data_IF_847560578761
#
_entry.id   IF_847560578761
#
_cell.length_a   1.000
_cell.length_b   1.000
_cell.length_c   1.000
_cell.angle_alpha   90.00
_cell.angle_beta   90.00
_cell.angle_gamma   90.00
#
_symmetry.space_group_name_H-M   'P 1'
#
loop_
_entity.id
_entity.type
_entity.pdbx_description
1 polymer ?
#
# COMPACT_ATOMS: atom_id res chain seq x y z
N UNK A 1 -17.48 14.52 11.44
CA UNK A 1 -18.27 13.41 12.05
C UNK A 1 -17.39 12.51 12.40
N UNK A 2 -16.78 12.40 13.97
CA UNK A 2 -15.84 12.06 14.30
C UNK A 2 -16.18 10.45 14.29
N UNK A 3 -14.78 9.61 14.20
CA UNK A 3 -15.24 8.45 14.38
C UNK A 3 -13.97 7.44 15.09
N UNK A 4 -13.69 6.53 15.82
CA UNK A 4 -13.23 5.53 16.04
C UNK A 4 -11.87 5.13 14.95
N UNK A 5 -12.79 4.48 14.19
CA UNK A 5 -11.62 3.35 12.99
C UNK A 5 -12.89 3.40 12.02
N UNK A 6 -11.84 2.93 10.94
CA UNK A 6 -13.11 2.85 9.51
C UNK A 6 -12.20 1.38 8.56
N UNK A 7 -13.18 0.90 7.68
CA UNK A 7 -12.59 0.58 6.82
C UNK A 7 -13.50 -0.05 5.99
N UNK A 8 -12.69 0.22 4.82
CA UNK A 8 -13.62 0.34 3.19
C UNK A 8 -12.75 -0.92 2.49
N UNK A 9 -13.58 -1.82 1.49
CA UNK A 9 -12.85 -2.70 1.08
C UNK A 9 -13.30 -3.01 -0.31
N UNK A 10 -12.64 -2.79 -1.04
CA UNK A 10 -13.24 -2.91 -2.75
C UNK A 10 -12.79 -3.78 -3.49
N UNK A 11 -13.14 -4.55 -4.14
CA UNK A 11 -12.87 -5.82 -4.99
C UNK A 11 -13.73 -5.68 -6.35
N UNK A 12 -12.67 -6.13 -6.78
CA UNK A 12 -13.01 -6.52 -8.55
C UNK A 12 -13.06 -7.58 -8.50
N UNK A 13 -13.27 -8.20 -10.47
CA UNK A 13 -13.69 -9.83 -10.57
C UNK A 13 -12.44 -10.14 -10.25
N UNK A 14 -10.99 -9.39 -10.07
CA UNK A 14 -9.70 -10.29 -9.77
C UNK A 14 -10.30 -10.71 -8.25
N UNK A 15 -9.28 -11.82 -7.44
CA UNK A 15 -9.05 -12.52 -6.60
C UNK A 15 -8.18 -11.54 -5.91
N UNK A 16 -8.47 -10.10 -6.02
CA UNK A 16 -7.55 -8.92 -5.31
C UNK A 16 -8.24 -8.05 -4.23
N UNK A 17 -8.24 -7.85 -3.09
CA UNK A 17 -9.33 -6.83 -2.45
C UNK A 17 -7.98 -5.46 -2.25
N UNK A 18 -8.63 -4.64 -2.51
CA UNK A 18 -8.07 -2.75 -2.05
C UNK A 18 -8.64 -2.65 -0.92
N UNK A 19 -7.99 -2.68 0.49
CA UNK A 19 -8.20 -2.11 2.13
C UNK A 19 -7.90 -1.07 2.38
N UNK A 20 -8.34 0.23 2.64
CA UNK A 20 -8.13 1.38 3.00
C UNK A 20 -8.64 1.00 4.66
N UNK A 21 -7.66 1.22 5.90
CA UNK A 21 -8.61 1.18 6.83
C UNK A 21 -8.15 2.26 7.68
N UNK A 22 -8.71 2.71 8.79
CA UNK A 22 -8.06 3.87 9.70
C UNK A 22 -8.56 3.65 11.33
N UNK A 23 -7.37 4.59 12.09
CA UNK A 23 -8.26 4.26 13.54
C UNK A 23 -7.58 6.14 14.10
N UNK A 24 -8.65 6.12 15.23
CA UNK A 24 -7.83 7.75 15.68
C UNK A 24 -7.34 7.08 17.15
N UNK A 25 -5.89 7.90 16.87
CA UNK A 25 -4.92 7.89 17.64
C UNK A 25 -5.02 9.28 18.47
N UNK A 26 -4.26 9.24 19.49
CA UNK A 26 -3.94 10.44 20.66
C UNK A 26 -3.76 11.73 19.76
N UNK A 27 -2.76 11.61 17.98
CA UNK A 27 -2.31 12.43 17.99
C UNK A 27 -2.51 12.94 16.72
N UNK A 28 -3.81 11.94 16.09
CA UNK A 28 -4.44 12.13 14.76
C UNK A 28 -4.92 11.04 14.34
N UNK A 29 -4.47 10.42 13.59
CA UNK A 29 -5.16 9.27 12.49
C UNK A 29 -3.77 8.50 11.83
N UNK A 30 -4.31 7.01 12.30
CA UNK A 30 -3.09 5.90 11.50
C UNK A 30 -3.98 5.65 10.32
N UNK A 31 -3.45 5.42 9.12
CA UNK A 31 -3.92 4.91 8.39
C UNK A 31 -3.32 3.80 7.39
N UNK A 32 -4.18 2.46 6.71
CA UNK A 32 -3.13 1.59 6.32
C UNK A 32 -4.00 1.71 4.84
N UNK A 33 -3.26 1.28 3.80
CA UNK A 33 -3.68 1.07 2.40
C UNK A 33 -3.05 -0.27 2.07
N UNK A 34 -3.72 -1.68 2.01
CA UNK A 34 -3.31 -2.75 1.13
C UNK A 34 -3.92 -3.63 0.34
N UNK A 35 -3.25 -3.89 -0.25
CA UNK A 35 -3.92 -5.26 -1.17
C UNK A 35 -4.16 -6.34 -0.51
N UNK A 36 -4.86 -7.55 -0.11
CA UNK A 36 -5.65 -8.44 0.37
C UNK A 36 -5.73 -9.39 -0.79
N UNK A 37 -5.32 -10.97 -0.89
CA UNK A 37 -5.20 -11.56 -1.83
C UNK A 37 -5.57 -13.17 -1.00
N UNK A 38 -6.29 -13.72 -2.00
CA UNK A 38 -6.70 -15.38 -0.56
C UNK A 38 -6.05 -16.25 -1.37
N UNK A 39 -4.81 -16.95 -0.29
CA UNK A 39 -3.89 -17.95 -0.91
C UNK A 39 -4.24 -19.42 -0.47
N UNK A 40 -4.33 -20.37 -1.05
CA UNK A 40 -4.61 -21.77 -0.33
C UNK A 40 -3.04 -22.23 0.85
N UNK A 41 -3.32 -22.43 1.74
CA UNK A 41 -1.97 -22.74 2.71
C UNK A 41 -2.45 -24.32 2.90
N UNK A 42 -1.72 -24.94 2.65
CA UNK A 42 -1.45 -26.19 2.94
C UNK A 42 -1.60 -27.23 4.27
N UNK A 43 -1.02 -26.01 5.07
CA UNK A 43 -0.64 -26.24 6.34
C UNK A 43 -2.14 -26.40 6.93
N UNK A 44 -2.83 -25.27 6.79
CA UNK A 44 -4.34 -25.07 7.66
C UNK A 44 -5.23 -25.94 6.90
N UNK A 45 -5.06 -26.65 5.30
CA UNK A 45 -5.85 -26.78 4.64
C UNK A 45 -6.76 -25.91 3.86
N UNK A 46 -6.78 -24.74 4.07
CA UNK A 46 -7.55 -23.42 3.99
C UNK A 46 -7.14 -22.27 3.20
N UNK A 47 -8.07 -21.51 2.90
CA UNK A 47 -8.09 -19.91 2.05
C UNK A 47 -6.89 -19.38 3.58
N UNK A 48 -6.07 -18.63 3.42
CA UNK A 48 -5.49 -17.59 4.17
C UNK A 48 -5.19 -16.15 3.34
N UNK A 49 -5.36 -15.42 4.38
CA UNK A 49 -5.59 -13.73 4.15
C UNK A 49 -3.76 -13.63 3.85
N UNK A 50 -3.60 -13.40 2.61
CA UNK A 50 -2.25 -12.39 2.38
C UNK A 50 -2.48 -10.79 1.97
N UNK A 51 -1.85 -9.93 3.36
CA UNK A 51 -1.78 -8.73 3.14
C UNK A 51 -0.96 -8.24 2.83
N UNK A 52 -0.86 -7.40 1.33
CA UNK A 52 0.57 -6.57 0.79
C UNK A 52 0.45 -5.61 1.16
N UNK A 53 0.67 -4.94 2.33
CA UNK A 53 0.74 -3.67 2.70
C UNK A 53 1.59 -2.56 2.13
N UNK A 54 1.09 -1.84 1.42
CA UNK A 54 1.24 -1.09 0.07
C UNK A 54 1.75 0.96 1.26
N UNK A 55 0.63 0.95 1.72
CA UNK A 55 1.05 1.90 2.82
C UNK A 55 0.89 2.32 4.12
N UNK A 56 1.47 2.60 5.03
CA UNK A 56 0.94 2.93 6.38
C UNK A 56 1.76 4.03 6.70
N UNK A 57 0.15 5.19 7.12
CA UNK A 57 0.60 6.61 7.85
C UNK A 57 0.00 6.94 9.31
N UNK A 58 1.03 7.67 9.56
CA UNK A 58 0.62 8.29 10.95
C UNK A 58 0.48 10.08 10.86
N UNK A 59 -0.44 9.96 10.44
CA UNK A 59 -0.95 10.94 10.43
C UNK A 59 -1.58 11.96 11.90
N UNK A 60 -1.38 13.44 11.26
CA UNK A 60 -1.73 14.48 12.20
C UNK A 60 -3.49 14.55 12.68
N UNK A 61 -4.02 15.30 13.35
CA UNK A 61 -4.72 15.68 13.88
C UNK A 61 -5.51 16.34 12.52
N UNK A 62 -5.11 17.25 11.66
CA UNK A 62 -5.36 17.71 10.75
C UNK A 62 -5.78 16.92 9.71
N UNK A 63 -5.30 15.56 9.21
CA UNK A 63 -5.95 14.71 8.57
C UNK A 63 -7.02 14.28 8.69
N UNK A 64 -6.93 13.99 10.38
CA UNK A 64 -8.11 13.20 10.55
C UNK A 64 -9.36 14.37 10.82
N UNK A 65 -9.62 15.52 10.73
CA UNK A 65 -10.11 16.33 10.31
C UNK A 65 -10.64 16.45 9.30
N UNK A 66 -9.70 16.24 7.97
CA UNK A 66 -10.09 16.39 6.65
C UNK A 66 -11.01 14.73 6.12
N UNK A 67 -10.46 13.50 7.58
CA UNK A 67 -11.36 12.74 7.09
C UNK A 67 -12.93 12.71 7.54
N UNK A 68 -13.30 13.50 8.88
CA UNK A 68 -14.21 13.70 9.37
C UNK A 68 -15.38 14.61 8.74
N UNK A 69 -14.42 15.04 8.09
CA UNK A 69 -15.04 16.34 7.16
C UNK A 69 -15.45 15.03 5.57
N UNK A 70 -14.84 14.58 4.79
CA UNK A 70 -14.97 13.64 4.22
C UNK A 70 -16.25 13.04 4.43
N UNK A 71 -16.09 11.95 5.55
CA UNK A 71 -17.06 11.29 6.27
C UNK A 71 -18.85 12.21 6.30
N UNK A 72 -18.33 13.45 6.69
CA UNK A 72 -19.99 14.50 6.92
C UNK A 72 -20.49 14.60 5.66
N UNK A 73 -19.47 15.19 4.48
CA UNK A 73 -20.04 15.63 3.33
C UNK A 73 -20.98 14.32 2.44
N UNK A 74 -20.03 13.25 2.73
CA UNK A 74 -20.92 12.22 1.87
C UNK A 74 -22.00 11.71 2.70
N UNK A 75 -22.16 11.65 3.49
CA UNK A 75 -23.61 11.53 4.68
C UNK A 75 -23.25 10.19 4.77
N UNK A 76 -22.11 9.29 5.21
CA UNK A 76 -22.23 7.77 5.35
C UNK A 76 -22.90 7.80 6.39
N UNK A 77 -23.61 7.94 7.49
CA UNK A 77 -24.33 7.79 8.32
C UNK A 77 -25.70 7.04 7.74
N UNK A 78 -26.13 7.84 6.08
CA UNK A 78 -27.37 7.20 5.55
C UNK A 78 -27.04 6.10 4.69
N UNK A 79 -25.83 5.17 5.11
CA UNK A 79 -25.36 3.89 4.38
C UNK A 79 -25.76 2.57 5.53
N UNK A 80 -25.71 3.34 6.71
CA UNK A 80 -26.53 2.21 7.89
C UNK A 80 -27.22 1.19 7.29
N UNK A 81 -26.74 -0.08 7.32
CA UNK A 81 -27.76 -1.43 6.79
C UNK A 81 -27.96 -1.11 5.35
N UNK A 82 -27.53 -0.69 4.60
CA UNK A 82 -26.97 -0.93 3.16
C UNK A 82 -26.69 -1.88 2.70
N UNK A 83 -27.76 -2.84 1.94
CA UNK A 83 -27.27 -4.17 1.35
C UNK A 83 -27.94 -3.88 -0.62
N UNK A 84 -26.77 -3.64 -1.19
CA UNK A 84 -26.80 -3.46 -2.88
C UNK A 84 -26.54 -4.23 -3.48
N UNK A 85 -27.68 -5.08 -4.49
CA UNK A 85 -26.98 -6.33 -5.54
C UNK A 85 -27.81 -5.48 -6.85
N UNK A 86 -26.70 -5.66 -7.78
CA UNK A 86 -27.73 -6.26 -8.93
C UNK A 86 -26.97 -7.35 -9.97
N UNK A 87 -28.41 -8.07 -9.60
CA UNK A 87 -28.07 -9.21 -10.10
C UNK A 87 -28.36 -9.32 -11.51
N UNK A 88 -27.81 -8.76 -12.63
CA UNK A 88 -28.24 -8.26 -14.11
C UNK A 88 -26.39 -8.69 -14.72
N UNK A 89 -25.47 -8.64 -13.57
CA UNK A 89 -24.30 -8.18 -13.52
C UNK A 89 -23.61 -9.66 -12.84
N UNK A 90 -23.05 -10.35 -13.86
CA UNK A 90 -22.55 -12.04 -13.43
C UNK A 90 -21.54 -11.60 -12.86
N UNK A 91 -20.37 -10.65 -13.54
CA UNK A 91 -19.09 -10.28 -12.86
C UNK A 91 -19.21 -8.68 -12.31
N UNK A 92 -18.56 -7.91 -11.61
CA UNK A 92 -18.61 -6.89 -11.15
C UNK A 92 -17.11 -6.52 -9.65
N UNK A 93 -17.55 -5.22 -9.51
CA UNK A 93 -16.93 -4.63 -8.05
C UNK A 93 -17.84 -4.80 -7.14
N UNK A 94 -17.36 -4.73 -5.87
CA UNK A 94 -18.03 -5.38 -5.00
C UNK A 94 -17.27 -3.95 -3.47
N UNK A 95 -17.97 -3.42 -2.83
CA UNK A 95 -17.39 -2.93 -1.89
C UNK A 95 -18.39 -3.17 -0.44
N UNK A 96 -17.20 -2.97 0.48
CA UNK A 96 -17.74 -3.36 1.84
C UNK A 96 -17.28 -2.41 3.02
N UNK A 97 -17.91 -1.33 3.53
CA UNK A 97 -17.18 -0.37 4.25
C UNK A 97 -18.04 -0.41 5.49
N UNK A 98 -17.54 -0.22 7.07
CA UNK A 98 -17.03 -0.27 7.95
C UNK A 98 -17.21 1.12 8.75
N UNK A 99 -17.63 1.51 9.44
CA UNK A 99 -17.16 2.62 10.58
C UNK A 99 -17.76 2.91 11.73
N UNK A 100 -16.83 3.19 12.89
CA UNK A 100 -17.27 2.96 14.36
C UNK A 100 -17.10 4.58 14.77
N UNK A 101 -18.14 5.12 14.65
CA UNK A 101 -18.03 6.25 15.39
C UNK A 101 -17.77 6.74 16.75
N UNK A 102 -17.51 7.94 17.04
CA UNK A 102 -16.84 8.40 18.47
C UNK A 102 -17.52 7.83 19.44
N UNK A 103 -18.74 7.83 19.11
CA UNK A 103 -19.90 7.42 20.03
C UNK A 103 -20.40 5.98 20.59
N UNK A 104 -19.69 5.25 19.73
CA UNK A 104 -19.85 3.51 19.40
C UNK A 104 -20.87 3.11 18.34
N UNK A 105 -21.59 4.29 18.11
CA UNK A 105 -22.42 4.00 16.66
C UNK A 105 -21.93 2.88 15.92
N UNK A 106 -22.36 2.07 15.32
CA UNK A 106 -21.14 1.07 13.74
C UNK A 106 -22.20 1.23 12.38
N UNK A 107 -21.48 1.42 11.65
CA UNK A 107 -22.15 1.85 10.30
C UNK A 107 -21.54 0.79 9.93
N UNK A 108 -22.34 0.06 8.47
CA UNK A 108 -21.92 -1.30 8.07
C UNK A 108 -23.25 -1.06 6.85
N UNK A 109 -22.41 -1.14 5.79
CA UNK A 109 -22.68 -0.98 4.61
C UNK A 109 -22.07 -1.92 3.31
N UNK A 110 -22.98 -2.89 2.53
CA UNK A 110 -22.06 -3.62 1.19
C UNK A 110 -22.86 -4.06 -0.10
N UNK A 111 -22.31 -3.60 -1.06
CA UNK A 111 -22.59 -3.57 -2.31
C UNK A 111 -21.74 -4.45 -3.31
N UNK A 112 -22.76 -4.99 -3.96
CA UNK A 112 -22.10 -6.09 -5.68
C UNK A 112 -22.87 -5.40 -6.69
N UNK A 113 -21.75 -4.39 -7.28
CA UNK A 113 -22.47 -3.73 -8.57
C UNK A 113 -23.41 -2.62 -8.58
N UNK A 114 -23.97 -2.55 -7.30
CA UNK A 114 -24.98 -1.67 -6.81
C UNK A 114 -24.91 -0.84 -5.16
N UNK A 115 -24.68 0.39 -5.14
CA UNK A 115 -23.76 0.78 -4.49
C UNK A 115 -24.48 2.29 -3.63
N UNK A 116 -24.11 2.63 -2.88
CA UNK A 116 -25.30 3.77 -2.37
C UNK A 116 -24.83 4.86 -2.70
N UNK A 117 -26.06 6.20 -2.38
CA UNK A 117 -25.57 7.21 -3.43
C UNK A 117 -24.33 8.01 -2.99
N UNK A 118 -23.87 8.39 -3.91
CA UNK A 118 -22.50 8.95 -3.78
C UNK A 118 -21.49 8.44 -3.51
N UNK A 119 -21.12 7.05 -3.43
CA UNK A 119 -20.13 6.28 -3.24
C UNK A 119 -19.03 6.54 -3.89
N UNK A 120 -19.58 6.33 -5.40
CA UNK A 120 -17.79 6.47 -6.12
C UNK A 120 -16.80 7.70 -5.89
N UNK A 121 -17.95 8.90 -5.66
CA UNK A 121 -17.10 10.06 -5.53
C UNK A 121 -16.19 10.12 -4.22
N UNK A 122 -17.36 9.49 -2.81
CA UNK A 122 -16.75 9.04 -1.47
C UNK A 122 -15.49 8.56 -1.65
N UNK A 123 -15.35 7.37 -2.21
CA UNK A 123 -14.12 5.85 -2.85
C UNK A 123 -13.38 7.03 -3.09
N UNK A 124 -13.12 7.84 -4.07
CA UNK A 124 -12.45 8.58 -4.96
C UNK A 124 -11.50 9.18 -4.04
N UNK A 125 -12.18 10.51 -3.10
CA UNK A 125 -11.73 11.38 -2.45
C UNK A 125 -11.35 10.58 -1.15
N UNK A 126 -11.82 9.56 -0.38
CA UNK A 126 -10.74 9.12 0.67
C UNK A 126 -9.49 8.55 -0.06
N UNK A 127 -10.10 7.58 -1.15
CA UNK A 127 -8.42 7.55 -2.13
C UNK A 127 -7.56 8.44 -1.99
N UNK A 128 -8.08 9.51 -2.93
CA UNK A 128 -6.91 9.98 -2.76
C UNK A 128 -6.47 10.53 -1.67
N UNK A 129 -7.17 11.49 -0.72
CA UNK A 129 -6.48 11.44 0.63
C UNK A 129 -5.65 10.54 1.58
N UNK A 130 -5.60 9.82 0.98
CA UNK A 130 -5.03 8.21 1.67
C UNK A 130 -3.62 8.41 1.11
N UNK A 131 -3.84 8.32 -0.68
CA UNK A 131 -2.78 7.99 -1.20
C UNK A 131 -2.09 9.38 -1.61
N UNK A 132 -2.12 10.40 -1.30
CA UNK A 132 -1.59 11.98 -1.28
C UNK A 132 -0.76 12.25 -0.19
N UNK A 133 -1.37 11.90 1.20
CA UNK A 133 -0.30 12.28 2.65
C UNK A 133 0.93 11.55 2.19
N UNK A 134 1.93 12.27 2.55
CA UNK A 134 3.37 11.52 2.22
C UNK A 134 3.84 10.02 3.05
N UNK A 135 3.98 9.36 2.00
CA UNK A 135 4.40 7.85 3.02
C UNK A 135 5.93 8.38 3.56
N UNK A 136 6.67 8.07 4.43
CA UNK A 136 8.12 7.69 4.74
C UNK A 136 7.89 6.16 4.89
N UNK A 137 7.31 5.35 4.98
CA UNK A 137 7.42 3.78 5.54
C UNK A 137 6.76 3.12 4.34
N UNK A 138 7.43 2.19 4.05
CA UNK A 138 6.62 1.25 3.38
C UNK A 138 6.80 0.15 4.03
N UNK A 139 5.95 -0.79 4.18
CA UNK A 139 6.47 -2.46 4.62
C UNK A 139 6.13 -3.37 3.66
N UNK A 140 6.73 -4.79 3.64
CA UNK A 140 6.91 -5.49 2.56
C UNK A 140 5.29 -6.47 3.30
N UNK A 141 5.44 -7.25 2.02
CA UNK A 141 3.72 -7.80 1.57
C UNK A 141 3.65 -8.74 2.63
N UNK A 142 4.84 -9.77 2.87
CA UNK A 142 4.61 -10.94 4.12
C UNK A 142 4.36 -9.92 5.58
N UNK A 143 4.82 -8.95 5.54
CA UNK A 143 5.40 -7.75 6.85
C UNK A 143 6.58 -8.71 7.74
N UNK A 144 7.58 -9.17 6.36
CA UNK A 144 8.75 -9.53 6.59
C UNK A 144 9.87 -8.37 6.92
N UNK A 145 9.55 -6.99 6.13
CA UNK A 145 10.38 -6.16 6.69
C UNK A 145 9.73 -5.08 5.59
N UNK A 146 10.31 -3.76 6.56
CA UNK A 146 10.24 -2.40 6.16
C UNK A 146 10.99 -1.39 6.03
N UNK A 147 10.85 -0.17 5.47
CA UNK A 147 11.98 0.70 4.83
C UNK A 147 11.16 2.31 5.03
N UNK A 148 12.15 2.74 4.97
CA UNK A 148 11.80 4.35 4.99
C UNK A 148 12.00 5.05 4.16
N UNK A 149 11.33 5.48 2.96
CA UNK A 149 11.56 6.64 2.09
C UNK A 149 12.49 7.66 2.13
N UNK A 150 13.31 8.15 1.45
CA UNK A 150 14.15 9.18 1.36
C UNK A 150 12.78 10.35 1.24
N UNK A 151 13.11 11.32 1.63
CA UNK A 151 12.08 12.61 1.66
C UNK A 151 11.86 12.89 0.52
N UNK A 152 12.81 12.64 -0.37
CA UNK A 152 12.68 12.97 -2.29
C UNK A 152 12.36 12.09 -2.71
N UNK A 153 11.63 11.20 -2.16
CA UNK A 153 10.47 10.26 -2.76
C UNK A 153 9.30 10.20 -2.42
N UNK A 154 8.97 10.57 -1.41
CA UNK A 154 7.78 11.07 -0.65
C UNK A 154 6.80 11.80 -1.34
N UNK A 155 5.70 11.52 -1.82
CA UNK A 155 4.75 11.65 -2.86
C UNK A 155 4.49 12.04 -4.03
N UNK A 156 5.75 11.76 -4.50
CA UNK A 156 6.75 11.10 -6.08
C UNK A 156 6.49 10.29 -6.33
N UNK A 157 6.95 9.00 -5.50
CA UNK A 157 7.07 7.89 -5.59
C UNK A 157 5.94 6.79 -5.51
N UNK A 158 5.62 5.89 -5.80
CA UNK A 158 4.72 4.80 -5.62
C UNK A 158 5.42 3.53 -5.55
N UNK A 159 4.99 3.06 -4.51
CA UNK A 159 5.87 1.15 -4.57
C UNK A 159 4.53 0.17 -5.03
N UNK A 160 4.43 -0.72 -5.41
CA UNK A 160 3.90 -1.94 -6.19
C UNK A 160 4.62 -3.54 -5.24
N UNK A 161 3.72 -4.09 -5.12
CA UNK A 161 4.47 -5.39 -4.34
C UNK A 161 3.74 -6.82 -5.43
N UNK A 162 4.43 -7.17 -5.90
CA UNK A 162 4.46 -8.75 -6.06
C UNK A 162 5.12 -10.06 -5.12
N UNK A 163 5.03 -10.61 -5.49
CA UNK A 163 5.13 -12.09 -4.44
C UNK A 163 6.43 -11.76 -3.35
N UNK A 164 7.29 -11.38 -4.07
CA UNK A 164 8.80 -11.33 -3.98
C UNK A 164 9.40 -9.73 -3.68
N UNK A 165 8.89 -8.67 -4.55
CA UNK A 165 9.56 -8.19 -4.88
C UNK A 165 8.25 -6.77 -4.60
N UNK A 166 9.38 -5.95 -3.94
CA UNK A 166 8.60 -4.40 -4.20
C UNK A 166 9.48 -3.72 -5.20
N UNK A 167 8.84 -2.80 -5.64
CA UNK A 167 9.19 -2.05 -7.10
C UNK A 167 8.39 -0.63 -6.63
N UNK A 168 9.60 0.50 -7.58
CA UNK A 168 9.20 1.92 -6.81
C UNK A 168 8.81 1.96 -8.35
N UNK A 169 7.86 3.34 -8.40
CA UNK A 169 8.25 4.11 -9.75
C UNK A 169 7.39 5.38 -9.72
N UNK A 170 7.84 6.34 -11.05
CA UNK A 170 7.21 7.09 -10.88
C UNK A 170 5.85 7.17 -11.98
N UNK A 171 5.03 8.36 -12.06
CA UNK A 171 4.42 7.90 -13.49
C UNK A 171 4.53 8.76 -14.24
N UNK A 172 4.15 8.27 -15.19
CA UNK A 172 4.11 8.99 -16.81
C UNK A 172 3.04 10.11 -17.22
N UNK A 173 3.85 10.88 -17.32
CA UNK A 173 3.23 11.72 -18.00
C UNK A 173 2.25 11.61 -19.31
N UNK A 174 0.89 11.36 -19.07
CA UNK A 174 -0.34 10.40 -20.27
C UNK A 174 -0.09 9.70 -19.61
N UNK A 175 -0.11 9.24 -18.49
CA UNK A 175 -0.37 7.96 -18.10
C UNK A 175 0.70 6.82 -18.53
N UNK A 176 0.74 5.73 -17.42
CA UNK A 176 1.07 4.39 -17.19
C UNK A 176 2.64 5.00 -16.10
N UNK A 177 3.24 4.12 -15.64
CA UNK A 177 4.41 4.04 -14.42
C UNK A 177 5.43 3.58 -15.50
N UNK A 178 6.70 3.98 -14.77
CA UNK A 178 8.10 4.03 -14.89
C UNK A 178 8.68 3.42 -13.98
N UNK A 179 9.02 1.77 -13.95
CA UNK A 179 9.96 1.17 -12.64
C UNK A 179 11.30 1.96 -12.45
N UNK A 180 11.41 2.36 -11.70
CA UNK A 180 13.15 2.74 -11.26
C UNK A 180 14.30 2.22 -10.52
N UNK A 181 13.62 1.55 -9.64
CA UNK A 181 14.57 0.39 -8.45
C UNK A 181 13.56 -0.32 -7.46
N UNK A 182 13.88 -2.00 -7.65
CA UNK A 182 13.21 -2.72 -7.08
C UNK A 182 14.02 -3.22 -5.85
N UNK A 183 13.78 -3.92 -4.38
CA UNK A 183 14.07 -4.50 -3.85
C UNK A 183 13.26 -6.13 -3.84
N UNK A 184 13.82 -7.06 -4.34
CA UNK A 184 14.19 -8.65 -3.70
C UNK A 184 14.00 -9.12 -2.71
N UNK A 185 13.16 -9.85 -2.31
CA UNK A 185 13.35 -11.22 -1.37
C UNK A 185 12.90 -11.89 -1.38
N UNK A 186 14.12 -13.25 -1.17
CA UNK A 186 14.09 -14.55 -2.02
C UNK A 186 14.38 -15.45 -0.71
N UNK A 187 14.26 -16.81 -0.86
CA UNK A 187 14.58 -17.86 -0.42
C UNK A 187 15.60 -18.84 -1.00
N UNK A 188 15.93 -18.20 -1.96
CA UNK A 188 16.68 -19.12 -3.00
C UNK A 188 17.86 -18.24 -2.72
N UNK A 189 19.03 -18.20 -2.77
CA UNK A 189 20.04 -17.33 -2.65
C UNK A 189 20.49 -16.81 -4.22
N UNK A 190 20.10 -16.26 -4.60
CA UNK A 190 20.64 -16.12 -5.84
C UNK A 190 21.91 -15.37 -5.74
N UNK A 191 22.93 -16.41 -5.91
CA UNK A 191 24.88 -15.64 -6.11
C UNK A 191 24.39 -14.62 -6.80
N UNK A 192 24.98 -13.21 -6.66
CA UNK A 192 25.12 -12.38 -7.09
C UNK A 192 25.51 -12.34 -9.00
N UNK A 193 25.76 -13.37 -9.50
CA UNK A 193 26.30 -13.91 -10.75
C UNK A 193 25.40 -13.76 -12.14
N UNK A 194 23.71 -14.44 -11.46
CA UNK A 194 23.03 -14.53 -12.18
C UNK A 194 22.35 -13.90 -12.87
N UNK A 195 22.46 -12.74 -12.83
CA UNK A 195 21.16 -11.45 -13.27
C UNK A 195 22.00 -10.20 -13.08
N UNK A 196 22.46 -9.83 -13.87
CA UNK A 196 22.85 -8.24 -13.79
C UNK A 196 22.30 -7.37 -13.59
N UNK A 197 23.31 -6.61 -12.23
CA UNK A 197 22.36 -5.36 -11.66
C UNK A 197 21.82 -5.88 -10.52
N UNK A 198 21.60 -6.91 -9.86
CA UNK A 198 21.68 -7.61 -8.37
C UNK A 198 22.51 -6.96 -7.73
N UNK A 199 22.56 -6.75 -6.59
CA UNK A 199 23.11 -6.39 -5.38
C UNK A 199 22.80 -7.02 -4.12
N UNK A 200 23.20 -8.07 -3.33
CA UNK A 200 22.72 -8.76 -1.88
C UNK A 200 22.96 -7.49 -0.95
N UNK A 201 21.77 -7.37 -0.24
CA UNK A 201 22.50 -5.98 0.82
C UNK A 201 21.91 -6.60 2.22
N UNK A 202 21.71 -7.94 2.35
CA UNK A 202 21.19 -8.30 3.71
C UNK A 202 20.25 -9.44 3.88
N UNK A 203 19.98 -10.23 4.88
CA UNK A 203 19.17 -11.05 5.16
C UNK A 203 18.35 -10.51 6.36
N UNK A 204 17.02 -11.05 6.12
CA UNK A 204 16.11 -11.56 6.70
C UNK A 204 15.97 -12.89 7.51
N UNK A 205 16.22 -12.84 8.56
CA UNK A 205 16.12 -14.04 9.60
C UNK A 205 14.96 -14.54 10.53
N UNK A 206 14.36 -15.22 10.51
CA UNK A 206 12.97 -15.95 11.92
C UNK A 206 13.24 -17.30 12.04
N UNK A 207 13.72 -17.71 12.80
CA UNK A 207 14.05 -19.17 12.80
C UNK A 207 14.87 -19.59 12.20
N UNK A 208 14.62 -21.07 11.54
CA UNK A 208 14.97 -21.38 10.41
C UNK A 208 14.97 -20.66 8.82
N UNK A 209 13.87 -20.00 8.69
CA UNK A 209 13.36 -18.99 7.83
C UNK A 209 14.36 -17.84 7.34
N UNK A 210 15.11 -18.06 6.65
CA UNK A 210 16.46 -17.49 6.01
C UNK A 210 15.94 -16.50 4.39
N UNK A 211 15.63 -15.13 4.31
CA UNK A 211 15.93 -14.65 2.97
C UNK A 211 16.86 -13.74 2.45
N UNK A 212 17.09 -13.90 1.52
CA UNK A 212 18.13 -13.26 1.23
C UNK A 212 17.45 -11.72 0.48
N UNK A 213 18.10 -10.41 0.81
CA UNK A 213 17.27 -9.07 0.46
C UNK A 213 18.43 -8.87 -0.87
N UNK A 214 17.63 -8.74 -1.97
CA UNK A 214 18.90 -8.18 -2.65
C UNK A 214 18.22 -6.49 -3.83
N UNK A 215 18.93 -5.62 -3.80
CA UNK A 215 18.28 -4.30 -4.44
C UNK A 215 18.94 -4.84 -6.06
N UNK A 216 18.13 -4.12 -7.22
CA UNK A 216 18.30 -3.39 -8.35
C UNK A 216 18.05 -2.07 -8.90
N UNK A 217 19.02 -1.78 -9.62
CA UNK A 217 18.34 -0.61 -10.43
C UNK A 217 17.56 -0.76 -11.65
N UNK A 218 17.17 0.19 -12.28
CA UNK A 218 16.07 0.03 -13.74
C UNK A 218 16.34 1.55 -13.89
N UNK A 219 17.44 1.48 -14.78
CA UNK A 219 17.86 2.66 -15.11
C UNK A 219 16.98 3.75 -15.79
N UNK A 220 15.87 3.30 -16.25
CA UNK A 220 15.03 3.55 -17.46
C UNK A 220 14.23 5.18 -16.66
N UNK A 221 14.42 6.10 -15.80
CA UNK A 221 14.07 7.11 -15.70
C UNK A 221 14.95 8.45 -16.38
N UNK A 222 16.39 8.27 -16.52
CA UNK A 222 17.03 9.28 -17.57
C UNK A 222 16.73 8.90 -18.96
N UNK A 223 16.09 7.76 -19.14
CA UNK A 223 16.09 7.66 -20.60
C UNK A 223 14.47 7.63 -21.08
N UNK A 224 13.72 7.79 -20.18
CA UNK A 224 12.08 8.26 -20.47
C UNK A 224 12.30 9.91 -19.71
N UNK A 225 13.14 10.97 -20.16
CA UNK A 225 13.33 12.11 -19.16
C UNK A 225 12.14 12.87 -19.71
N UNK A 226 11.56 12.59 -21.25
CA UNK A 226 10.73 13.27 -21.56
C UNK A 226 8.99 12.95 -21.32
N UNK A 227 9.30 11.75 -20.46
CA UNK A 227 7.50 11.37 -20.08
C UNK A 227 7.47 11.49 -18.87
N UNK A 228 8.55 11.54 -17.94
CA UNK A 228 8.09 12.20 -16.75
C UNK A 228 7.60 13.68 -15.78
N UNK A 229 7.40 13.54 -15.24
CA UNK A 229 7.57 15.34 -14.44
C UNK A 229 8.99 15.66 -14.14
N UNK A 230 8.98 17.04 -14.37
CA UNK A 230 10.30 17.59 -12.95
C UNK A 230 10.86 17.01 -11.88
N UNK A 231 9.77 16.59 -11.30
CA UNK A 231 9.92 16.47 -9.83
C UNK A 231 10.45 15.03 -9.94
N UNK A 232 10.09 13.88 -10.83
CA UNK A 232 10.14 12.73 -11.43
C UNK A 232 11.79 12.60 -11.55
N UNK A 233 12.39 13.31 -12.64
CA UNK A 233 13.19 14.00 -12.85
C UNK A 233 14.44 14.43 -12.07
N UNK A 234 13.82 15.17 -10.44
CA UNK A 234 14.81 15.73 -9.83
C UNK A 234 15.26 14.39 -8.90
N UNK A 235 14.41 13.07 -8.84
CA UNK A 235 14.95 11.83 -8.21
C UNK A 235 16.11 11.52 -8.50
N UNK A 236 16.35 11.86 -9.92
CA UNK A 236 17.63 11.40 -10.36
C UNK A 236 18.75 12.06 -9.81
N UNK A 237 19.15 13.08 -9.45
CA UNK A 237 20.08 13.97 -8.82
C UNK A 237 20.68 13.47 -7.59
N UNK A 238 19.91 12.71 -6.77
CA UNK A 238 20.45 12.60 -5.52
C UNK A 238 20.22 10.87 -5.58
N UNK A 239 19.93 10.40 -6.52
CA UNK A 239 19.49 8.29 -6.82
C UNK A 239 19.97 7.84 -5.98
N UNK A 240 21.97 7.64 -6.07
CA UNK A 240 22.80 6.76 -5.72
C UNK A 240 22.86 7.09 -3.92
N UNK A 241 22.88 8.17 -3.34
CA UNK A 241 22.88 8.62 -1.99
C UNK A 241 20.78 8.28 -1.67
N UNK A 242 20.03 8.21 -2.20
CA UNK A 242 18.42 8.03 -2.05
C UNK A 242 18.55 6.38 -1.64
N UNK A 243 18.95 6.02 -2.81
CA UNK A 243 19.20 4.39 -2.74
C UNK A 243 20.14 3.77 -1.48
N UNK A 244 21.04 4.32 -1.12
CA UNK A 244 21.86 3.90 -0.03
C UNK A 244 20.58 4.09 0.98
N UNK A 245 20.16 5.13 1.29
CA UNK A 245 19.36 5.87 2.59
C UNK A 245 18.45 4.56 2.77
N UNK A 246 17.59 4.05 1.55
CA UNK A 246 16.67 2.91 1.64
C UNK A 246 17.19 1.88 2.42
N UNK A 247 18.36 1.21 1.75
CA UNK A 247 18.68 0.12 1.87
C UNK A 247 19.31 0.23 3.83
N UNK A 248 19.54 1.29 4.30
CA UNK A 248 20.67 1.35 5.34
C UNK A 248 19.05 1.35 6.61
N UNK A 249 17.89 2.02 5.88
CA UNK A 249 16.37 1.90 6.80
C UNK A 249 15.68 0.39 6.92
N UNK A 250 16.22 -0.55 5.73
CA UNK A 250 15.33 -1.87 5.98
C UNK A 250 15.92 -2.36 7.33
N UNK A 251 14.26 -2.78 7.98
CA UNK A 251 14.19 -2.88 9.56
C UNK A 251 13.22 -4.63 9.22
N UNK A 252 14.14 -5.80 9.93
CA UNK A 252 13.10 -7.16 10.13
C UNK A 252 11.84 -6.41 10.58
N UNK A 253 10.67 -7.11 10.46
CA UNK A 253 9.57 -6.65 11.20
C UNK A 253 8.51 -8.20 11.40
N UNK A 254 7.62 -8.33 12.48
CA UNK A 254 6.79 -9.60 12.24
C UNK A 254 7.98 -10.61 12.75
N UNK A 255 9.11 -10.67 14.02
CA UNK A 255 9.54 -11.54 14.25
C UNK A 255 11.20 -11.79 13.35
N UNK A 256 11.10 -11.17 12.18
CA UNK A 256 12.40 -11.57 11.33
C UNK A 256 13.41 -10.38 11.95
N UNK A 257 14.73 -10.70 12.06
CA UNK A 257 15.95 -9.55 12.21
C UNK A 257 16.51 -9.32 10.84
N UNK A 258 16.92 -8.20 10.64
CA UNK A 258 17.60 -7.84 9.28
C UNK A 258 19.27 -7.67 9.91
N UNK A 259 20.01 -8.59 8.85
CA UNK A 259 21.00 -9.11 8.69
C UNK A 259 21.88 -7.77 7.50
N UNK A 260 22.55 -6.40 7.75
CA UNK A 260 22.87 -6.25 6.31
C UNK A 260 24.60 -6.61 6.41
N UNK A 261 25.05 -6.71 4.67
CA UNK A 261 26.56 -7.69 4.74
C UNK A 261 27.45 -6.31 4.93
#
# INVERSE_FOLDING_TARGET
MDFKSFKLVQSDMTAQRRIYEGYKTENGVHLEYYISTEMWDEKTSGNVECRNVIRTIDADESVFQKLCAVFGNYKIAEWAGFRGHDPRTLDGTGMHFEVVLADGTEINAQGTNSFPKNYSSFAQELCKLITTEKISTVRFSEGTYEITLPESWVGTVTASFSENQVAFFVDKIGGGELTFFIIDSDTYGYASDSYKGRIEVGRLISGEDVRFITARDNYAIASYAAEVSEEALGLWKNYESDKLSIVESLRGVNGYAFIPL
#
